data_IF_739094526331
#
_entry.id   IF_739094526331
#
_cell.length_a   1.000
_cell.length_b   1.000
_cell.length_c   1.000
_cell.angle_alpha   90.00
_cell.angle_beta   90.00
_cell.angle_gamma   90.00
#
_symmetry.space_group_name_H-M   'P 1'
#
loop_
_entity.id
_entity.type
_entity.pdbx_description
1 polymer ?
#
# COMPACT_ATOMS: atom_id res chain seq x y z
N UNK A 1 -8.02 6.62 -2.09
CA UNK A 1 -8.55 7.76 -0.98
C UNK A 1 -6.95 8.01 -0.17
N UNK A 2 -6.17 7.69 0.41
CA UNK A 2 -4.66 7.74 0.55
C UNK A 2 -3.77 9.05 -0.31
N UNK A 3 -4.38 9.12 -1.59
CA UNK A 3 -3.61 9.95 -2.11
C UNK A 3 -4.84 11.61 -1.80
N UNK A 4 -5.83 11.25 -1.78
CA UNK A 4 -6.41 12.93 -1.66
C UNK A 4 -5.79 13.58 -0.34
N UNK A 5 -4.72 13.39 0.26
CA UNK A 5 -4.10 14.04 1.70
C UNK A 5 -2.62 14.82 0.50
N UNK A 6 -3.00 14.37 -0.70
CA UNK A 6 -2.06 15.22 -1.40
C UNK A 6 -2.72 16.09 -2.18
N UNK A 7 -2.21 18.09 -1.92
CA UNK A 7 -2.48 19.06 -2.21
C UNK A 7 -1.79 18.92 -3.42
N UNK A 8 -2.05 19.77 -4.22
CA UNK A 8 -1.06 20.25 -6.15
C UNK A 8 -0.15 20.89 -4.94
N UNK A 9 -0.36 21.86 -4.52
CA UNK A 9 1.10 22.62 -4.08
C UNK A 9 2.13 21.71 -2.96
N UNK A 10 2.00 20.77 -2.48
CA UNK A 10 2.16 19.71 -1.69
C UNK A 10 3.05 18.76 -3.00
N UNK A 11 2.09 18.23 -3.71
CA UNK A 11 2.45 17.45 -4.96
C UNK A 11 4.10 18.31 -5.69
N UNK A 12 3.76 19.49 -5.86
CA UNK A 12 4.61 20.52 -6.65
C UNK A 12 6.18 20.31 -5.61
N UNK A 13 5.75 20.97 -3.91
CA UNK A 13 6.90 20.93 -3.21
C UNK A 13 7.77 19.05 -3.26
N UNK A 14 7.41 18.35 -3.07
CA UNK A 14 7.80 17.03 -3.55
C UNK A 14 8.38 17.13 -4.87
N UNK A 15 8.04 16.96 -5.95
CA UNK A 15 8.96 17.19 -6.86
C UNK A 15 10.13 18.23 -6.88
N UNK A 16 9.79 19.37 -6.48
CA UNK A 16 10.98 20.70 -6.39
C UNK A 16 12.30 19.70 -5.45
N UNK A 17 11.80 18.63 -4.58
CA UNK A 17 12.89 18.23 -3.81
C UNK A 17 13.72 16.91 -5.10
N UNK A 18 13.39 16.86 -6.06
CA UNK A 18 13.89 15.93 -7.01
C UNK A 18 13.32 14.46 -6.45
N UNK A 19 12.02 14.54 -5.92
CA UNK A 19 11.35 13.02 -5.71
C UNK A 19 10.58 13.01 -7.22
N UNK A 20 10.58 12.02 -7.79
CA UNK A 20 9.63 11.63 -8.70
C UNK A 20 8.32 11.07 -8.38
N UNK A 21 7.23 11.27 -8.68
CA UNK A 21 6.08 11.23 -8.49
C UNK A 21 4.85 10.23 -10.21
N UNK A 22 5.02 9.28 -9.44
CA UNK A 22 4.22 8.35 -10.83
C UNK A 22 2.69 7.68 -10.43
N UNK A 23 2.74 7.22 -11.65
CA UNK A 23 1.05 6.51 -11.43
C UNK A 23 1.18 5.47 -11.78
N UNK A 24 0.27 4.41 -11.11
CA UNK A 24 -0.44 3.29 -11.14
C UNK A 24 -1.66 3.14 -11.11
N UNK A 25 -2.19 2.40 -11.80
CA UNK A 25 -3.64 1.82 -11.88
C UNK A 25 -4.14 0.34 -11.12
N UNK A 26 -5.02 1.07 -10.57
CA UNK A 26 -5.97 -0.61 -10.15
C UNK A 26 -7.23 0.07 -10.05
N UNK A 27 -7.76 -1.23 -11.07
CA UNK A 27 -9.70 -1.29 -11.40
C UNK A 27 -9.94 -2.15 -10.35
N UNK A 28 -10.56 -1.47 -9.05
CA UNK A 28 -11.09 -2.00 -8.15
C UNK A 28 -12.75 -2.55 -8.49
N UNK A 29 -13.23 -4.07 -8.11
CA UNK A 29 -14.15 -4.24 -8.84
C UNK A 29 -15.15 -3.74 -6.93
N UNK A 30 -16.51 -3.94 -7.31
CA UNK A 30 -17.38 -3.86 -6.41
C UNK A 30 -17.33 -4.86 -5.73
N UNK A 31 -17.23 -6.03 -4.88
CA UNK A 31 -16.57 -6.98 -4.45
C UNK A 31 -15.22 -6.64 -3.28
N UNK A 32 -14.65 -5.77 -3.82
CA UNK A 32 -13.20 -5.67 -3.16
C UNK A 32 -13.71 -5.03 -1.56
N UNK A 33 -14.67 -4.10 -1.72
CA UNK A 33 -15.51 -3.47 -0.47
C UNK A 33 -16.34 -4.68 0.37
N UNK A 34 -16.01 -5.73 0.01
CA UNK A 34 -17.20 -6.43 0.96
C UNK A 34 -16.79 -6.97 2.40
N UNK A 35 -17.27 -6.78 3.42
CA UNK A 35 -16.82 -7.40 4.51
C UNK A 35 -16.34 -8.52 4.49
N UNK A 36 -14.71 -9.15 5.07
CA UNK A 36 -14.82 -10.50 5.08
C UNK A 36 -15.80 -10.98 6.28
N UNK A 37 -16.73 -12.12 5.19
CA UNK A 37 -18.02 -13.16 6.08
C UNK A 37 -17.55 -13.89 6.64
N UNK A 38 -16.02 -14.90 6.15
CA UNK A 38 -15.37 -15.46 7.28
C UNK A 38 -14.78 -15.55 8.64
N UNK A 39 -14.73 -16.19 8.97
CA UNK A 39 -14.05 -15.89 10.62
C UNK A 39 -12.86 -16.03 10.47
N UNK A 40 -12.55 -16.60 9.91
CA UNK A 40 -11.10 -16.36 9.12
C UNK A 40 -10.92 -15.75 7.79
N UNK A 41 -9.67 -14.61 8.34
CA UNK A 41 -9.50 -13.52 7.07
C UNK A 41 -8.45 -13.76 6.01
N UNK A 42 -7.70 -15.32 6.68
CA UNK A 42 -6.74 -16.11 5.92
C UNK A 42 -7.82 -16.52 4.64
N UNK A 43 -8.87 -17.09 4.74
CA UNK A 43 -9.68 -17.61 3.85
C UNK A 43 -10.74 -17.11 2.68
N UNK A 44 -10.34 -15.50 3.07
CA UNK A 44 -10.93 -14.30 1.65
C UNK A 44 -10.99 -14.33 1.02
N UNK A 45 -11.22 -14.60 -0.11
CA UNK A 45 -11.69 -14.95 -1.40
C UNK A 45 -11.07 -13.24 -2.11
N UNK A 46 -10.36 -12.95 -2.30
CA UNK A 46 -9.66 -11.52 -3.03
C UNK A 46 -10.06 -11.52 -4.78
N UNK A 47 -11.78 -10.90 -4.74
CA UNK A 47 -11.97 -10.82 -6.13
C UNK A 47 -10.62 -10.37 -7.12
N UNK A 48 -10.43 -10.81 -8.34
CA UNK A 48 -9.96 -10.08 -9.44
C UNK A 48 -10.12 -8.70 -9.77
N UNK A 49 -9.05 -8.35 -10.11
CA UNK A 49 -8.70 -6.67 -10.30
C UNK A 49 -8.17 -6.49 -11.27
N UNK A 50 -8.25 -5.49 -11.95
CA UNK A 50 -7.34 -5.47 -13.47
C UNK A 50 -6.57 -4.29 -12.68
N UNK A 51 -5.14 -4.44 -12.98
CA UNK A 51 -4.14 -3.27 -12.92
C UNK A 51 -3.41 -2.70 -14.13
N UNK A 52 -2.80 -2.12 -14.17
CA UNK A 52 -2.01 -1.08 -15.21
C UNK A 52 -0.53 -0.48 -14.40
N UNK A 53 0.70 -1.20 -15.00
CA UNK A 53 1.81 0.10 -14.25
C UNK A 53 2.72 -0.18 -15.58
N UNK A 54 3.20 1.50 -15.80
CA UNK A 54 3.92 1.40 -17.07
C UNK A 54 5.38 0.88 -16.84
N UNK A 55 6.01 0.60 -17.80
CA UNK A 55 7.33 0.26 -17.50
C UNK A 55 8.20 1.55 -16.67
N UNK A 56 7.79 2.57 -17.20
CA UNK A 56 8.64 4.26 -16.48
C UNK A 56 8.52 3.73 -15.14
N UNK A 57 7.01 3.49 -14.27
CA UNK A 57 7.25 3.20 -13.15
C UNK A 57 8.06 2.43 -12.57
N UNK A 58 8.43 1.00 -13.70
CA UNK A 58 9.27 -0.23 -12.24
C UNK A 58 10.84 0.15 -12.53
N UNK A 59 10.97 1.30 -13.88
CA UNK A 59 12.17 1.79 -14.11
C UNK A 59 12.59 2.45 -12.92
N UNK A 60 11.99 3.54 -12.92
CA UNK A 60 11.68 4.86 -11.72
C UNK A 60 11.86 4.14 -10.23
N UNK A 61 11.38 3.14 -9.98
CA UNK A 61 11.47 2.33 -8.11
C UNK A 61 12.70 1.70 -8.50
N UNK A 62 13.52 0.81 -9.98
CA UNK A 62 14.48 -0.09 -9.78
C UNK A 62 15.61 1.39 -9.77
N UNK A 63 15.42 2.54 -10.64
CA UNK A 63 16.73 3.28 -10.48
C UNK A 63 16.71 4.01 -9.19
N UNK A 64 15.49 4.18 -8.11
CA UNK A 64 15.50 4.97 -7.15
C UNK A 64 15.84 4.02 -6.10
N UNK A 65 15.80 2.60 -6.12
CA UNK A 65 16.93 1.46 -5.23
C UNK A 65 17.74 1.13 -5.28
N UNK A 66 18.47 1.54 -6.36
CA UNK A 66 19.84 1.27 -7.25
C UNK A 66 20.42 2.48 -6.59
N UNK A 67 19.88 3.74 -6.45
CA UNK A 67 20.67 4.64 -6.18
C UNK A 67 20.69 5.14 -4.49
N UNK A 68 20.04 4.23 -3.98
CA UNK A 68 20.12 4.36 -2.24
C UNK A 68 18.53 4.78 -2.16
N UNK A 69 17.87 5.25 -2.72
CA UNK A 69 16.58 5.55 -2.68
C UNK A 69 15.56 4.75 -2.21
N UNK A 70 14.22 5.59 -2.07
CA UNK A 70 12.78 4.26 -1.52
C UNK A 70 11.63 4.68 -2.37
N UNK A 71 11.63 3.24 -2.59
CA UNK A 71 10.01 3.62 -3.16
C UNK A 71 8.48 3.24 -2.01
N UNK A 72 8.27 4.95 -2.36
CA UNK A 72 7.12 5.23 -1.76
C UNK A 72 5.39 5.07 -2.10
N UNK A 73 4.67 3.83 -1.95
CA UNK A 73 3.71 3.78 -2.40
C UNK A 73 2.28 4.37 -1.48
N UNK A 74 1.82 5.53 -2.06
CA UNK A 74 0.43 5.94 -1.74
C UNK A 74 -0.96 5.48 -1.69
N UNK A 75 -1.00 5.00 -0.64
CA UNK A 75 -2.13 3.61 -0.85
C UNK A 75 -2.06 1.92 -1.13
N UNK A 76 -3.02 1.56 -0.66
CA UNK A 76 -3.23 0.11 -0.74
C UNK A 76 -3.41 -0.15 -1.95
N UNK A 77 -4.55 0.43 -2.93
CA UNK A 77 -4.37 -0.12 -3.99
C UNK A 77 -3.68 0.45 -5.10
N UNK A 78 -2.54 1.26 -5.40
CA UNK A 78 -1.45 2.01 -5.37
C UNK A 78 0.29 0.27 -5.43
N UNK A 79 -0.26 -0.01 -3.58
CA UNK A 79 0.89 -0.99 -3.22
C UNK A 79 0.20 -2.41 -3.91
N UNK A 80 -0.80 -2.63 -4.58
CA UNK A 80 -0.92 -3.95 -4.89
C UNK A 80 -1.02 -4.12 -6.22
N UNK A 81 -1.09 -3.13 -6.99
CA UNK A 81 -0.81 -2.82 -8.33
C UNK A 81 0.38 -3.03 -8.58
N UNK A 82 1.68 -2.18 -7.88
CA UNK A 82 3.08 -2.25 -7.67
C UNK A 82 3.96 -3.83 -7.68
N UNK A 83 3.07 -3.66 -6.50
CA UNK A 83 3.63 -5.48 -5.56
C UNK A 83 2.72 -6.59 -7.30
N UNK A 84 1.81 -5.99 -7.29
CA UNK A 84 1.72 -7.25 -8.33
C UNK A 84 2.15 -7.25 -9.81
N UNK A 85 2.94 -6.24 -10.18
CA UNK A 85 3.41 -6.23 -11.38
C UNK A 85 4.75 -6.50 -10.93
N UNK A 86 5.47 -6.24 -10.12
CA UNK A 86 7.08 -6.51 -9.60
C UNK A 86 6.78 -8.09 -8.98
N UNK A 87 5.92 -8.93 -8.66
CA UNK A 87 6.12 -10.40 -8.84
C UNK A 87 5.59 -10.93 -9.78
N UNK A 88 4.61 -10.52 -10.69
CA UNK A 88 4.31 -10.92 -12.59
C UNK A 88 5.51 -11.17 -13.48
N UNK A 89 6.02 -9.81 -12.97
CA UNK A 89 6.83 -9.62 -14.67
C UNK A 89 5.85 -8.72 -15.14
N UNK A 90 4.48 -8.73 -15.59
CA UNK A 90 4.19 -8.26 -16.31
C UNK A 90 3.43 -6.74 -15.88
N UNK A 91 3.46 -5.78 -17.01
CA UNK A 91 2.81 -4.44 -16.62
C UNK A 91 1.36 -4.28 -16.44
N UNK A 92 0.81 -5.32 -17.14
CA UNK A 92 -0.98 -5.32 -16.77
C UNK A 92 -1.32 -6.47 -16.89
N UNK A 93 -2.79 -6.84 -16.05
CA UNK A 93 -3.37 -7.83 -16.32
C UNK A 93 -4.58 -8.21 -14.92
N UNK A 94 -5.14 -9.21 -14.71
CA UNK A 94 -5.68 -9.52 -13.58
C UNK A 94 -4.74 -9.86 -12.46
N UNK A 95 -4.91 -9.67 -10.81
CA UNK A 95 -4.80 -9.86 -9.97
C UNK A 95 -5.37 -9.95 -8.83
N UNK A 96 -4.89 -11.05 -8.50
CA UNK A 96 -5.61 -11.72 -6.84
C UNK A 96 -4.99 -11.98 -5.68
N UNK A 97 -3.48 -10.38 -6.13
CA UNK A 97 -2.74 -10.98 -4.86
C UNK A 97 -3.43 -10.25 -3.50
N UNK A 98 -3.05 -11.75 -2.78
CA UNK A 98 -3.32 -10.89 -1.21
C UNK A 98 -2.36 -11.32 -0.51
N UNK A 99 -2.04 -9.61 0.65
CA UNK A 99 -0.80 -9.31 0.87
C UNK A 99 -0.85 -10.03 2.22
N UNK A 100 -0.52 -10.96 2.99
CA UNK A 100 -0.51 -11.07 4.47
C UNK A 100 0.36 -11.55 4.84
N UNK A 101 0.50 -11.79 5.82
CA UNK A 101 2.06 -12.15 7.08
C UNK A 101 2.78 -12.86 6.72
N UNK A 102 3.69 -12.80 6.13
CA UNK A 102 5.07 -14.14 5.11
C UNK A 102 5.17 -13.36 3.92
N UNK A 103 4.44 -12.65 3.31
CA UNK A 103 4.53 -11.89 2.49
C UNK A 103 5.71 -11.76 1.64
N UNK A 104 6.81 -11.59 0.85
CA UNK A 104 7.68 -11.30 0.23
C UNK A 104 7.81 -9.63 -0.54
N UNK A 105 7.52 -9.55 -0.03
CA UNK A 105 7.54 -7.26 -0.52
C UNK A 105 8.84 -7.66 -1.28
N UNK A 106 9.05 -6.73 -2.68
CA UNK A 106 9.60 -7.28 -4.12
C UNK A 106 9.52 -5.61 -3.90
N UNK A 107 9.11 -4.80 -3.93
CA UNK A 107 9.19 -2.93 -4.82
C UNK A 107 9.02 -2.11 -3.45
N UNK A 108 8.00 -2.27 -3.03
CA UNK A 108 7.55 -1.14 -2.01
C UNK A 108 8.56 -0.89 -0.66
N UNK A 109 8.99 0.07 -0.30
CA UNK A 109 9.77 0.73 0.93
C UNK A 109 8.86 1.16 2.51
N UNK A 110 8.20 2.11 1.65
CA UNK A 110 7.56 3.05 2.55
C UNK A 110 6.05 3.12 1.97
N UNK A 111 5.21 2.92 2.70
CA UNK A 111 3.37 3.14 2.72
C UNK A 111 3.05 3.87 3.10
N UNK A 112 2.23 4.94 2.76
CA UNK A 112 1.19 5.87 2.94
C UNK A 112 0.32 5.22 3.12
N UNK A 113 -0.75 5.52 4.13
CA UNK A 113 -2.24 4.77 3.94
C UNK A 113 -2.87 5.35 4.93
N UNK A 114 -4.45 5.15 5.13
CA UNK A 114 -5.70 5.79 6.07
C UNK A 114 -5.18 4.47 7.45
N UNK A 115 -6.28 5.14 8.26
CA UNK A 115 -6.83 3.93 9.52
C UNK A 115 -7.56 3.32 9.02
N UNK A 116 -7.61 1.38 8.60
CA UNK A 116 -8.47 0.69 8.50
C UNK A 116 -9.31 -0.01 9.24
N UNK A 117 -10.55 -0.56 9.53
CA UNK A 117 -11.01 -0.95 10.32
C UNK A 117 -10.61 -2.48 10.28
N UNK A 118 -10.56 -2.54 11.50
CA UNK A 118 -10.21 -4.13 12.54
C UNK A 118 -10.65 -5.55 11.85
N UNK A 119 -10.22 -6.43 11.38
CA UNK A 119 -10.71 -7.78 11.11
C UNK A 119 -10.99 -7.59 9.52
N UNK A 120 -9.85 -6.49 8.18
CA UNK A 120 -9.84 -5.99 7.29
C UNK A 120 -9.20 -7.22 6.54
N UNK A 121 -8.90 -7.17 5.35
CA UNK A 121 -7.85 -7.71 4.38
C UNK A 121 -6.52 -6.23 4.67
N UNK A 122 -6.78 -4.97 4.66
CA UNK A 122 -6.32 -4.52 4.48
C UNK A 122 -5.25 -4.08 6.01
N UNK A 123 -5.58 -4.42 6.72
CA UNK A 123 -4.91 -4.77 8.29
C UNK A 123 -3.55 -6.10 8.35
N UNK A 124 -3.92 -6.72 7.44
CA UNK A 124 -3.41 -8.47 7.07
C UNK A 124 -2.30 -7.66 6.37
N UNK A 125 -2.44 -6.32 5.49
CA UNK A 125 -1.28 -5.61 4.09
C UNK A 125 -0.67 -5.41 5.77
N UNK A 126 -1.56 -4.63 6.15
CA UNK A 126 0.01 -3.43 7.09
C UNK A 126 0.34 -4.57 8.05
N UNK A 127 0.04 -5.36 8.84
CA UNK A 127 0.58 -6.90 9.59
C UNK A 127 2.00 -7.12 8.80
N UNK A 128 1.78 -7.45 7.21
CA UNK A 128 2.85 -8.41 7.08
C UNK A 128 4.30 -7.17 6.66
N UNK A 129 3.53 -6.03 6.50
CA UNK A 129 4.40 -4.40 6.18
C UNK A 129 5.21 -4.30 7.70
N UNK A 130 4.89 -4.19 8.31
CA UNK A 130 5.28 -3.48 9.77
C UNK A 130 5.07 -4.75 11.07
N UNK A 131 5.40 -5.73 10.89
CA UNK A 131 4.30 -6.38 11.87
C UNK A 131 3.61 -6.49 12.93
N UNK A 132 3.66 -6.87 14.10
CA UNK A 132 3.20 -7.10 15.45
C UNK A 132 2.53 -5.55 15.93
N UNK A 133 4.07 -4.32 15.27
CA UNK A 133 3.88 -3.37 16.10
C UNK A 133 2.83 -2.10 15.46
N UNK A 134 1.64 -2.66 14.09
CA UNK A 134 0.54 -1.64 13.92
C UNK A 134 -0.02 -1.97 15.48
N UNK A 135 -0.14 -2.49 15.76
CA UNK A 135 -1.00 -2.71 17.32
C UNK A 135 -0.66 -1.30 18.28
N UNK A 136 0.15 -1.16 18.75
CA UNK A 136 1.41 -0.04 19.28
C UNK A 136 0.56 1.37 18.35
N UNK A 137 0.54 1.49 17.08
CA UNK A 137 0.68 2.53 16.45
C UNK A 137 -1.37 2.97 16.62
N UNK A 138 -1.88 1.83 15.97
CA UNK A 138 -3.09 1.91 16.14
C UNK A 138 -3.69 2.40 17.77
N UNK A 139 -3.16 1.57 18.87
CA UNK A 139 -4.09 2.41 20.25
C UNK A 139 -3.19 3.84 20.03
N UNK A 140 -2.07 3.68 19.95
CA UNK A 140 -1.37 5.18 19.59
C UNK A 140 -2.85 6.32 19.50
N UNK A 141 -2.98 6.03 17.96
CA UNK A 141 -4.35 6.92 17.07
C UNK A 141 -5.41 6.83 17.94
N UNK A 142 -6.24 5.74 18.74
CA UNK A 142 -6.85 5.93 19.64
C UNK A 142 -6.82 6.34 20.65
N UNK A 143 -5.60 6.60 21.75
CA UNK A 143 -5.92 7.43 22.18
C UNK A 143 -5.73 9.02 22.20
N UNK A 144 -4.45 9.11 20.92
CA UNK A 144 -4.71 10.90 20.90
C UNK A 144 -5.61 11.22 19.88
N UNK A 145 -6.85 10.53 19.52
CA UNK A 145 -8.03 11.19 19.18
C UNK A 145 -7.93 10.89 17.75
N UNK A 146 -6.84 10.75 17.05
CA UNK A 146 -6.81 10.55 15.15
C UNK A 146 -8.03 9.79 14.31
N UNK A 147 -8.80 10.40 13.30
CA UNK A 147 -9.57 10.29 12.43
C UNK A 147 -9.13 9.28 11.86
N UNK A 148 -10.42 8.29 11.64
CA UNK A 148 -10.10 6.82 11.18
C UNK A 148 -10.60 6.62 9.62
N UNK A 149 -10.14 5.75 9.05
CA UNK A 149 -11.10 5.76 7.92
C UNK A 149 -10.90 6.67 6.53
N UNK A 150 -11.65 6.22 5.40
CA UNK A 150 -10.79 6.62 4.30
C UNK A 150 -11.13 8.06 4.29
N UNK A 151 -11.68 8.99 5.36
CA UNK A 151 -11.44 10.23 5.16
C UNK A 151 -10.80 10.95 6.54
N UNK A 152 -10.25 10.03 7.33
CA UNK A 152 -9.52 10.60 8.49
C UNK A 152 -7.92 11.13 8.32
N UNK A 153 -7.19 10.72 8.88
CA UNK A 153 -6.05 10.99 9.06
C UNK A 153 -5.52 9.75 8.23
N UNK A 154 -3.90 10.15 7.72
CA UNK A 154 -3.30 9.24 7.28
C UNK A 154 -1.82 8.45 8.20
N UNK A 155 -0.95 7.38 7.94
CA UNK A 155 -0.04 6.95 8.43
C UNK A 155 1.25 7.03 7.30
N UNK A 156 2.32 7.03 7.48
CA UNK A 156 3.76 7.11 6.79
C UNK A 156 4.28 5.66 7.73
N UNK A 157 4.47 4.39 6.90
CA UNK A 157 4.73 3.32 7.74
C UNK A 157 6.12 3.45 6.76
N UNK A 158 7.08 2.88 7.43
CA UNK A 158 8.33 2.34 7.04
C UNK A 158 8.14 0.82 6.57
N UNK A 159 8.66 -0.18 6.04
CA UNK A 159 8.86 -1.33 6.08
C UNK A 159 9.66 -1.86 6.63
N UNK A 160 8.89 -2.92 7.64
CA UNK A 160 9.82 -3.34 8.84
C UNK A 160 11.25 -4.75 7.86
N UNK A 161 12.05 -4.59 7.83
CA UNK A 161 12.83 -5.31 7.20
C UNK A 161 13.56 -6.17 8.47
N UNK A 162 13.70 -7.79 8.31
CA UNK A 162 13.99 -8.21 9.06
C UNK A 162 15.48 -8.25 9.48
N UNK A 163 15.99 -7.30 10.77
CA UNK A 163 17.33 -6.80 11.09
C UNK A 163 17.30 -7.93 11.97
N UNK A 164 18.29 -9.24 11.29
CA UNK A 164 18.75 -10.21 12.45
C UNK A 164 19.20 -9.62 14.06
#
# INVERSE_FOLDING_TARGET
TAGLHFTLELLERIRNMGVRVLEVELVVGLDTFKPISDEDPLKHLIHSEAYSVSQEVLDGCNIARNNGGRVIAVGTTATRALESAATSGLLSGNTTLFITPGYQWKMVDVMMTNFHMPKTTLLLMIESFVGKRWRILYQHAIDEKYRMLSFGDAMLLQRQTDTV
#
